data_IF_754595870708
#
_entry.id   IF_754595870708
#
_cell.length_a   1.000
_cell.length_b   1.000
_cell.length_c   1.000
_cell.angle_alpha   90.00
_cell.angle_beta   90.00
_cell.angle_gamma   90.00
#
_symmetry.space_group_name_H-M   'P 1'
#
loop_
_entity.id
_entity.type
_entity.pdbx_description
1 polymer ?
#
# COMPACT_ATOMS: atom_id res chain seq x y z
N UNK A 1 -31.51 40.61 -17.17
CA UNK A 1 -30.02 40.66 -17.43
C UNK A 1 -28.64 39.98 -17.13
N UNK A 2 -28.49 39.07 -17.79
CA UNK A 2 -27.18 38.34 -17.62
C UNK A 2 -26.86 37.55 -16.55
N UNK A 3 -27.24 36.36 -16.45
CA UNK A 3 -26.27 34.86 -15.40
C UNK A 3 -25.51 34.38 -16.13
N UNK A 4 -24.01 34.88 -16.09
CA UNK A 4 -23.05 34.11 -17.00
C UNK A 4 -23.07 32.25 -16.53
N UNK A 5 -23.26 31.34 -17.71
CA UNK A 5 -23.51 29.99 -16.80
C UNK A 5 -21.78 29.95 -16.52
N UNK A 6 -21.30 29.32 -15.61
CA UNK A 6 -19.98 28.45 -15.25
C UNK A 6 -20.10 27.13 -15.82
N UNK A 7 -18.97 26.75 -16.98
CA UNK A 7 -19.30 25.98 -17.91
C UNK A 7 -18.13 24.80 -16.55
N UNK A 8 -18.51 23.30 -16.27
CA UNK A 8 -17.56 22.60 -15.94
C UNK A 8 -16.29 21.82 -16.71
N UNK A 9 -15.28 22.13 -16.02
CA UNK A 9 -13.90 21.70 -16.95
C UNK A 9 -14.53 20.11 -16.79
N UNK A 10 -14.55 19.96 -17.94
CA UNK A 10 -14.28 18.69 -18.96
C UNK A 10 -13.95 17.60 -17.81
N UNK A 11 -14.45 16.15 -17.72
CA UNK A 11 -14.46 15.19 -17.34
C UNK A 11 -12.96 14.61 -18.09
N UNK A 12 -12.46 14.51 -17.55
CA UNK A 12 -10.88 13.49 -18.28
C UNK A 12 -11.14 12.42 -18.02
N UNK A 13 -12.18 11.66 -19.58
CA UNK A 13 -12.25 10.58 -20.16
C UNK A 13 -10.67 9.67 -19.85
N UNK A 14 -10.61 9.00 -18.86
CA UNK A 14 -9.44 8.05 -18.72
C UNK A 14 -9.65 7.02 -20.15
N UNK A 15 -9.00 6.76 -20.69
CA UNK A 15 -9.01 6.21 -21.92
C UNK A 15 -8.68 4.90 -21.59
N UNK A 16 -9.92 4.57 -21.11
CA UNK A 16 -10.14 2.74 -21.02
C UNK A 16 -10.16 2.58 -22.65
N UNK A 17 -9.96 2.85 -23.70
CA UNK A 17 -9.89 2.47 -24.94
C UNK A 17 -8.41 2.37 -25.15
N UNK A 18 -8.42 0.99 -23.95
CA UNK A 18 -7.08 0.23 -24.48
C UNK A 18 -7.83 -0.81 -25.44
N UNK A 19 -6.93 -0.76 -26.70
CA UNK A 19 -7.71 -2.06 -27.93
C UNK A 19 -7.16 -3.03 -27.23
N UNK A 20 -8.52 -3.67 -26.58
CA UNK A 20 -8.69 -5.29 -26.58
C UNK A 20 -7.86 -5.98 -28.09
N UNK A 21 -6.61 -6.68 -27.97
CA UNK A 21 -6.63 -7.07 -29.29
C UNK A 21 -7.36 -7.88 -29.92
N UNK A 22 -8.06 -7.77 -30.81
CA UNK A 22 -9.05 -9.10 -31.43
C UNK A 22 -8.61 -10.20 -31.54
N UNK A 23 -9.41 -10.67 -30.86
CA UNK A 23 -9.45 -12.22 -30.67
C UNK A 23 -8.86 -13.12 -31.80
N UNK A 24 -7.46 -13.18 -31.79
CA UNK A 24 -6.93 -14.28 -31.98
C UNK A 24 -7.76 -15.23 -31.64
N UNK A 25 -8.17 -16.46 -32.39
CA UNK A 25 -8.97 -17.64 -32.05
C UNK A 25 -8.35 -18.71 -31.69
N UNK A 26 -8.65 -18.20 -30.00
CA UNK A 26 -7.78 -19.31 -28.97
C UNK A 26 -7.83 -20.42 -29.44
N UNK A 27 -6.67 -21.72 -28.98
CA UNK A 27 -6.78 -23.25 -29.13
C UNK A 27 -8.23 -23.64 -28.49
N UNK A 28 -8.62 -24.49 -28.78
CA UNK A 28 -10.37 -24.66 -28.30
C UNK A 28 -9.59 -25.54 -27.57
N UNK A 29 -8.70 -25.79 -26.41
CA UNK A 29 -8.48 -26.96 -25.24
C UNK A 29 -8.53 -26.15 -23.47
N UNK A 30 -8.88 -24.41 -23.75
CA UNK A 30 -9.51 -24.30 -22.64
C UNK A 30 -10.47 -24.15 -22.13
N UNK A 31 -11.80 -24.64 -22.90
CA UNK A 31 -13.05 -24.75 -22.60
C UNK A 31 -13.61 -26.02 -21.63
N UNK A 32 -13.37 -25.38 -19.90
CA UNK A 32 -13.62 -26.32 -19.04
C UNK A 32 -13.47 -25.90 -17.34
N UNK A 33 -12.15 -24.54 -17.72
CA UNK A 33 -11.97 -24.09 -16.05
C UNK A 33 -13.26 -23.40 -15.69
N UNK A 34 -14.42 -23.78 -14.51
CA UNK A 34 -15.05 -22.73 -14.07
C UNK A 34 -14.21 -21.57 -13.12
N UNK A 35 -14.54 -20.22 -13.96
CA UNK A 35 -13.61 -18.98 -13.43
C UNK A 35 -14.39 -18.79 -12.28
N UNK A 36 -14.06 -18.90 -11.24
CA UNK A 36 -14.51 -18.19 -9.67
C UNK A 36 -14.61 -16.81 -9.59
N UNK A 37 -15.70 -15.72 -10.22
CA UNK A 37 -15.53 -14.84 -9.52
C UNK A 37 -15.85 -14.22 -8.40
N UNK A 38 -14.67 -13.14 -7.80
CA UNK A 38 -14.61 -12.96 -6.64
C UNK A 38 -14.17 -11.26 -6.63
N UNK A 39 -15.61 -10.67 -6.18
CA UNK A 39 -15.16 -9.50 -5.95
C UNK A 39 -14.99 -8.70 -7.51
N UNK A 40 -15.69 -8.97 -8.66
CA UNK A 40 -15.24 -8.87 -10.17
C UNK A 40 -13.87 -8.91 -10.59
N UNK A 41 -13.17 -10.13 -9.59
CA UNK A 41 -11.56 -10.32 -10.26
C UNK A 41 -11.86 -11.93 -10.86
N UNK A 42 -11.68 -12.49 -11.79
CA UNK A 42 -11.51 -13.66 -12.53
C UNK A 42 -10.67 -14.67 -11.47
N UNK A 43 -10.55 -15.71 -10.55
CA UNK A 43 -9.54 -16.40 -10.39
C UNK A 43 -9.66 -17.73 -10.69
N UNK A 44 -8.62 -18.35 -10.80
CA UNK A 44 -8.57 -19.70 -11.16
C UNK A 44 -8.49 -20.78 -10.57
N UNK A 45 -8.17 -20.41 -9.08
CA UNK A 45 -7.96 -21.08 -7.93
C UNK A 45 -8.79 -20.45 -6.96
N UNK A 46 -9.71 -21.64 -6.28
CA UNK A 46 -10.08 -21.16 -4.48
C UNK A 46 -9.21 -21.16 -3.69
N UNK A 47 -8.57 -21.41 -3.71
CA UNK A 47 -7.52 -20.86 -2.39
C UNK A 47 -6.68 -19.86 -2.29
N UNK A 48 -6.43 -19.21 -4.18
CA UNK A 48 -6.38 -17.81 -4.07
C UNK A 48 -7.48 -16.63 -3.97
N UNK A 49 -8.56 -17.26 -4.36
CA UNK A 49 -9.92 -16.23 -4.05
C UNK A 49 -10.13 -16.12 -2.62
N UNK A 50 -10.12 -17.26 -1.39
CA UNK A 50 -9.99 -17.59 -0.16
C UNK A 50 -8.76 -16.34 0.26
N UNK A 51 -7.95 -16.32 -0.16
CA UNK A 51 -6.97 -15.71 0.55
C UNK A 51 -6.86 -13.78 0.14
N UNK A 52 -7.67 -13.74 -0.94
CA UNK A 52 -7.87 -12.69 -1.26
C UNK A 52 -9.44 -11.95 -0.56
N UNK A 53 -10.22 -12.66 -0.31
CA UNK A 53 -11.76 -12.48 0.65
C UNK A 53 -10.88 -11.91 2.51
N UNK A 54 -10.06 -12.58 2.52
CA UNK A 54 -8.99 -12.02 3.74
C UNK A 54 -8.23 -11.39 3.72
N UNK A 55 -7.76 -10.96 3.16
CA UNK A 55 -7.25 -9.51 2.86
C UNK A 55 -7.96 -8.42 2.69
N UNK A 56 -9.19 -8.52 1.85
CA UNK A 56 -9.72 -7.60 1.77
C UNK A 56 -10.81 -7.19 3.24
N UNK A 57 -11.24 -8.07 3.17
CA UNK A 57 -11.87 -8.09 4.85
C UNK A 57 -10.90 -7.37 5.53
N UNK A 58 -10.14 -7.87 5.85
CA UNK A 58 -8.97 -7.32 6.98
C UNK A 58 -8.51 -5.48 6.79
N UNK A 59 -8.65 -5.63 5.32
CA UNK A 59 -8.64 -3.83 4.89
C UNK A 59 -9.63 -3.05 5.03
N UNK A 60 -10.85 -3.17 4.82
CA UNK A 60 -11.92 -2.45 4.98
C UNK A 60 -12.34 -2.59 6.24
N UNK A 61 -11.78 -3.94 7.28
CA UNK A 61 -12.22 -3.54 8.39
C UNK A 61 -10.97 -2.30 9.22
N UNK A 62 -10.18 -2.63 9.20
CA UNK A 62 -8.51 -1.04 9.09
C UNK A 62 -9.01 0.17 8.63
N UNK A 63 -9.81 0.00 7.47
CA UNK A 63 -10.28 1.22 6.59
C UNK A 63 -11.68 1.62 7.64
N UNK A 64 -12.22 1.36 8.10
CA UNK A 64 -13.49 1.42 9.13
C UNK A 64 -13.24 2.04 10.17
N UNK A 65 -12.00 1.49 11.34
CA UNK A 65 -11.91 1.82 12.48
C UNK A 65 -10.51 2.89 12.28
N UNK A 66 -9.98 3.24 11.07
CA UNK A 66 -9.35 4.61 11.13
C UNK A 66 -10.29 5.58 10.68
N UNK A 67 -11.07 5.13 9.55
CA UNK A 67 -11.93 6.50 9.87
C UNK A 67 -12.80 7.18 10.77
N UNK A 68 -13.36 6.19 11.59
CA UNK A 68 -13.45 6.24 13.05
C UNK A 68 -12.52 7.42 13.71
N UNK A 69 -11.60 6.80 13.45
CA UNK A 69 -10.59 7.94 14.66
C UNK A 69 -10.45 8.90 13.94
N UNK A 70 -10.42 8.94 12.55
CA UNK A 70 -10.02 10.31 11.76
C UNK A 70 -11.30 11.16 12.33
N UNK A 71 -12.43 10.65 12.07
CA UNK A 71 -13.56 11.78 12.47
C UNK A 71 -13.80 11.91 13.71
N UNK A 72 -13.39 11.08 15.08
CA UNK A 72 -12.92 11.73 16.07
C UNK A 72 -11.72 12.39 16.75
N UNK A 73 -10.64 12.35 16.09
CA UNK A 73 -9.43 13.38 15.77
C UNK A 73 -9.94 14.92 15.40
N UNK A 74 -10.71 14.36 14.11
CA UNK A 74 -11.17 15.99 13.27
C UNK A 74 -12.43 16.56 14.78
N UNK A 75 -13.18 16.17 15.44
CA UNK A 75 -13.73 16.49 16.17
C UNK A 75 -13.39 17.32 17.20
N UNK A 76 -12.50 16.50 17.97
CA UNK A 76 -11.78 17.06 19.12
C UNK A 76 -10.64 18.04 18.36
N UNK A 77 -10.21 18.78 17.67
CA UNK A 77 -9.51 19.75 16.66
C UNK A 77 -7.94 19.15 16.95
N UNK A 78 -8.01 18.13 16.91
CA UNK A 78 -7.17 17.49 16.92
C UNK A 78 -5.82 17.04 15.18
N UNK A 79 -5.08 17.99 15.65
CA UNK A 79 -3.94 18.20 13.91
C UNK A 79 -3.57 16.60 13.26
N UNK A 80 -3.56 15.80 13.81
CA UNK A 80 -3.38 14.03 13.64
C UNK A 80 -4.23 13.91 11.93
N UNK A 81 -5.36 13.87 12.25
CA UNK A 81 -6.80 14.12 11.32
C UNK A 81 -5.94 14.19 10.14
N UNK A 82 -4.82 14.58 9.46
CA UNK A 82 -3.98 15.04 7.99
C UNK A 82 -3.62 13.65 8.18
N UNK A 83 -2.74 13.02 8.56
CA UNK A 83 -1.44 11.62 9.34
C UNK A 83 -2.58 10.60 8.69
N UNK A 84 -3.68 10.85 9.26
CA UNK A 84 -5.05 9.71 9.64
C UNK A 84 -5.56 9.41 7.77
N UNK A 85 -5.68 10.37 7.56
CA UNK A 85 -6.02 10.44 5.65
C UNK A 85 -4.87 10.03 4.62
N UNK A 86 -3.64 10.21 5.30
CA UNK A 86 -2.45 9.61 4.46
C UNK A 86 -2.35 7.83 4.84
N UNK A 87 -2.78 7.55 6.14
CA UNK A 87 -3.04 5.81 6.59
C UNK A 87 -3.92 5.37 5.32
N UNK A 88 -5.06 6.29 5.40
CA UNK A 88 -5.92 5.54 4.05
C UNK A 88 -5.38 4.86 2.84
N UNK A 89 -3.72 5.59 2.39
CA UNK A 89 -3.86 4.92 1.15
C UNK A 89 -3.45 3.85 1.28
N UNK A 90 -2.71 2.93 2.28
CA UNK A 90 -2.43 1.72 2.58
C UNK A 90 -3.28 0.75 2.14
N UNK A 91 -4.40 0.89 2.49
CA UNK A 91 -5.74 -0.26 2.37
C UNK A 91 -6.16 0.08 0.95
N UNK A 92 -5.81 1.56 0.35
CA UNK A 92 -5.93 1.21 -1.08
C UNK A 92 -5.14 0.78 -2.04
N UNK A 93 -3.74 0.79 -1.75
CA UNK A 93 -2.90 -0.29 -2.57
C UNK A 93 -2.90 -1.48 -2.19
N UNK A 94 -3.43 -2.08 -1.21
CA UNK A 94 -4.07 -3.27 -1.06
C UNK A 94 -4.87 -3.87 -2.34
N UNK A 95 -5.85 -3.11 -2.25
CA UNK A 95 -7.17 -3.05 -2.97
C UNK A 95 -6.53 -2.82 -4.50
N UNK A 96 -6.40 -2.08 -4.99
CA UNK A 96 -5.43 -1.70 -5.99
C UNK A 96 -4.73 -2.90 -6.92
N UNK A 97 -3.96 -3.13 -5.51
CA UNK A 97 -2.23 -4.14 -5.70
C UNK A 97 -3.50 -5.88 -6.35
N UNK A 98 -4.30 -6.07 -5.45
CA UNK A 98 -4.78 -7.54 -5.73
C UNK A 98 -6.07 -7.25 -7.07
N UNK A 99 -6.57 -6.12 -7.09
CA UNK A 99 -7.71 -5.82 -8.55
C UNK A 99 -6.83 -5.39 -9.73
N UNK A 100 -5.46 -5.29 -9.96
CA UNK A 100 -4.87 -4.70 -10.91
C UNK A 100 -3.86 -6.13 -11.59
N UNK A 101 -3.71 -6.71 -10.37
CA UNK A 101 -2.58 -7.60 -10.07
C UNK A 101 -1.17 -7.23 -10.16
N UNK A 102 -0.89 -6.79 -9.44
CA UNK A 102 0.49 -5.92 -9.20
C UNK A 102 1.18 -5.91 -8.30
N UNK A 103 2.06 -6.76 -8.14
CA UNK A 103 3.26 -7.11 -6.99
C UNK A 103 3.67 -6.00 -6.31
N UNK A 104 3.71 -4.91 -7.19
CA UNK A 104 4.38 -3.37 -6.79
C UNK A 104 3.84 -2.89 -5.74
N UNK A 105 2.49 -3.33 -6.16
CA UNK A 105 1.00 -2.26 -4.79
C UNK A 105 1.22 -3.27 -3.79
N UNK A 106 1.09 -4.64 -4.03
CA UNK A 106 1.35 -5.69 -3.06
C UNK A 106 2.29 -5.66 -2.10
N UNK A 107 3.53 -5.28 -2.72
CA UNK A 107 4.76 -4.80 -2.00
C UNK A 107 5.16 -3.87 -0.90
N UNK A 108 4.16 -2.72 -1.64
CA UNK A 108 4.05 -1.85 -0.65
C UNK A 108 2.94 -2.37 0.37
N UNK A 109 2.09 -2.75 -0.03
CA UNK A 109 0.76 -2.49 0.92
C UNK A 109 1.34 -3.49 2.30
N UNK A 110 2.39 -4.86 1.81
CA UNK A 110 2.80 -5.62 3.16
C UNK A 110 3.86 -5.07 3.39
N UNK A 111 4.51 -4.14 3.32
CA UNK A 111 5.96 -3.39 3.44
C UNK A 111 5.48 -2.41 4.64
N UNK A 112 4.36 -1.60 4.86
CA UNK A 112 3.44 -0.32 4.85
C UNK A 112 2.82 -1.60 6.33
N UNK A 113 1.73 -1.89 5.88
CA UNK A 113 1.47 -2.99 7.29
C UNK A 113 2.44 -3.42 8.38
N UNK A 114 3.59 -4.06 7.63
CA UNK A 114 4.61 -4.41 8.41
C UNK A 114 5.39 -3.42 9.46
N UNK A 115 5.52 -2.19 8.41
CA UNK A 115 5.66 -1.33 9.59
C UNK A 115 4.98 -0.63 10.07
N UNK A 116 3.59 -0.73 10.38
CA UNK A 116 2.68 0.45 10.97
C UNK A 116 3.25 -1.45 12.48
N UNK A 117 2.73 -2.51 12.04
CA UNK A 117 2.83 -3.26 12.98
C UNK A 117 3.87 -2.68 14.01
N UNK A 118 4.94 -2.74 13.68
CA UNK A 118 6.77 -2.44 14.81
C UNK A 118 6.21 -1.09 15.66
N UNK A 119 5.22 -0.30 14.23
CA UNK A 119 5.24 1.37 14.98
C UNK A 119 3.71 0.93 16.38
N UNK A 120 2.73 0.11 16.27
CA UNK A 120 1.72 -0.30 17.18
C UNK A 120 2.13 -1.11 18.33
N UNK A 121 3.33 -1.89 18.06
CA UNK A 121 3.93 -2.56 18.87
C UNK A 121 4.66 -1.70 20.02
N UNK A 122 5.52 -0.70 19.75
CA UNK A 122 5.95 0.35 19.99
C UNK A 122 5.16 1.18 20.83
N UNK A 123 3.90 1.71 20.61
CA UNK A 123 3.17 2.12 21.13
C UNK A 123 2.57 1.65 22.51
N UNK A 124 2.62 0.49 22.33
CA UNK A 124 1.80 -0.56 23.34
C UNK A 124 3.30 -0.67 24.73
N UNK A 125 4.18 -0.47 24.33
CA UNK A 125 5.42 -0.30 25.07
C UNK A 125 5.72 0.54 25.90
N UNK A 126 5.30 2.14 24.98
CA UNK A 126 5.36 3.16 25.35
C UNK A 126 4.03 3.86 26.41
N UNK A 127 3.04 2.45 26.26
CA UNK A 127 1.77 3.26 27.06
C UNK A 127 2.00 2.28 28.48
N UNK A 128 2.97 1.03 28.31
CA UNK A 128 2.89 0.62 29.94
C UNK A 128 4.15 1.16 30.59
N UNK A 129 5.08 1.80 29.81
CA UNK A 129 5.75 3.09 30.65
C UNK A 129 4.99 3.88 31.43
N UNK A 130 4.38 4.52 30.21
CA UNK A 130 3.36 5.61 30.84
C UNK A 130 2.91 5.32 31.88
N UNK A 131 1.68 4.07 31.66
CA UNK A 131 1.20 3.78 33.13
C UNK A 131 2.00 3.83 34.39
N UNK A 132 3.17 3.04 34.09
CA UNK A 132 4.33 3.07 35.58
C UNK A 132 4.43 4.15 35.69
N UNK A 133 5.19 5.20 35.12
CA UNK A 133 5.50 6.31 35.40
C UNK A 133 4.35 6.85 36.13
N UNK A 134 3.20 6.90 35.62
CA UNK A 134 1.76 7.70 36.33
C UNK A 134 1.37 7.12 37.90
N UNK A 135 1.53 5.75 37.80
CA UNK A 135 1.03 4.77 39.21
C UNK A 135 2.51 5.46 39.70
N UNK A 136 4.15 5.31 39.81
CA UNK A 136 5.03 5.74 40.44
C UNK A 136 4.80 7.20 41.26
N UNK A 137 4.28 8.19 40.14
CA UNK A 137 3.92 9.47 40.69
C UNK A 137 2.76 9.79 41.32
N UNK A 138 1.94 9.44 41.21
CA UNK A 138 0.64 9.42 41.97
C UNK A 138 0.85 8.83 43.31
N UNK A 139 1.02 7.34 43.43
CA UNK A 139 1.17 6.84 44.39
C UNK A 139 2.51 7.64 45.69
N UNK A 140 3.37 8.47 45.39
CA UNK A 140 3.85 9.20 46.00
C UNK A 140 5.03 8.01 46.19
N UNK A 141 5.53 7.43 45.30
CA UNK A 141 6.67 6.70 45.38
C UNK A 141 8.26 7.46 44.78
N UNK A 142 7.66 7.97 43.87
CA UNK A 142 8.12 8.76 42.78
C UNK A 142 8.52 9.95 42.88
N UNK A 143 10.01 10.85 43.14
CA UNK A 143 9.66 11.92 43.64
C UNK A 143 9.29 12.84 41.94
N UNK A 144 9.11 14.24 41.78
CA UNK A 144 8.61 14.75 40.57
C UNK A 144 10.01 15.25 39.76
N UNK A 145 11.24 15.53 40.77
CA UNK A 145 12.15 16.32 40.40
C UNK A 145 13.13 15.06 39.66
N UNK A 146 13.14 13.54 39.66
CA UNK A 146 13.55 12.57 39.03
C UNK A 146 12.97 12.23 37.65
N UNK A 147 12.15 13.07 37.57
CA UNK A 147 11.83 12.43 35.98
C UNK A 147 11.23 13.87 34.95
N UNK A 148 12.20 15.13 36.12
CA UNK A 148 11.92 16.42 35.22
C UNK A 148 11.17 16.90 34.71
N UNK A 149 9.98 17.08 35.53
CA UNK A 149 8.37 17.10 35.92
C UNK A 149 7.99 18.28 36.99
N UNK A 150 7.40 19.44 36.31
CA UNK A 150 6.82 20.31 37.62
C UNK A 150 6.22 19.38 37.94
N UNK A 151 5.89 19.87 39.80
CA UNK A 151 5.07 19.32 40.78
C UNK A 151 3.17 19.88 40.37
N UNK A 152 3.07 21.15 40.09
CA UNK A 152 2.02 21.91 39.97
C UNK A 152 1.60 20.83 38.33
N UNK A 153 2.27 20.18 37.93
CA UNK A 153 1.57 19.45 36.37
C UNK A 153 1.35 18.34 36.88
N UNK A 154 2.15 17.39 37.78
CA UNK A 154 1.90 16.37 38.15
C UNK A 154 0.58 16.01 39.39
N UNK A 155 0.28 17.55 40.09
CA UNK A 155 -0.49 17.27 40.74
C UNK A 155 -2.14 17.10 40.24
N UNK A 156 -1.85 18.33 38.76
CA UNK A 156 -2.87 18.46 38.27
C UNK A 156 -3.21 16.95 37.50
N UNK A 157 -2.13 15.95 37.07
CA UNK A 157 -2.01 14.87 36.21
C UNK A 157 -2.75 13.81 37.38
N UNK A 158 -2.84 13.85 38.59
CA UNK A 158 -3.34 12.65 39.73
C UNK A 158 -4.23 13.27 39.51
N UNK A 159 -4.97 14.57 39.84
CA UNK A 159 -6.31 14.79 40.13
C UNK A 159 -7.44 14.22 39.47
N UNK A 160 -7.20 14.34 37.93
CA UNK A 160 -7.35 13.58 36.71
C UNK A 160 -7.28 11.95 36.42
N UNK A 161 -6.43 11.40 37.66
CA UNK A 161 -5.85 9.80 37.59
C UNK A 161 -7.13 8.83 36.35
N UNK A 162 -7.83 9.15 37.00
CA UNK A 162 -8.96 7.98 36.98
C UNK A 162 -9.36 7.79 35.21
N UNK A 163 -9.34 8.87 35.00
CA UNK A 163 -10.07 9.55 33.48
C UNK A 163 -8.55 8.96 32.40
N UNK A 164 -7.58 9.40 32.90
CA UNK A 164 -6.26 9.10 31.93
C UNK A 164 -5.92 7.92 32.32
N UNK A 165 -6.32 6.48 33.37
CA UNK A 165 -5.96 5.56 32.86
C UNK A 165 -7.58 4.92 32.46
N UNK A 166 -8.78 5.20 32.31
CA UNK A 166 -9.70 4.51 31.84
C UNK A 166 -8.85 4.94 29.63
N UNK A 167 -8.78 6.30 29.51
CA UNK A 167 -8.55 6.58 28.45
C UNK A 167 -6.78 5.74 27.73
N UNK A 168 -5.97 4.98 28.51
CA UNK A 168 -4.53 4.94 28.45
C UNK A 168 -5.04 3.10 28.48
N UNK A 169 -5.88 2.48 28.92
CA UNK A 169 -6.20 1.25 28.73
C UNK A 169 -7.38 1.18 27.55
N UNK A 170 -7.98 2.14 27.58
CA UNK A 170 -9.15 1.76 25.73
C UNK A 170 -7.83 1.96 24.92
N UNK A 171 -6.85 2.71 24.93
CA UNK A 171 -5.75 2.65 24.00
C UNK A 171 -4.92 1.79 23.96
N UNK A 172 -4.87 0.90 24.94
CA UNK A 172 -3.95 -0.48 25.09
C UNK A 172 -4.68 -1.45 24.54
N UNK A 173 -5.52 -1.08 24.61
CA UNK A 173 -6.75 -2.24 23.87
C UNK A 173 -6.52 -2.27 22.54
N UNK A 174 -7.25 -1.20 22.26
CA UNK A 174 -7.05 -0.86 20.86
C UNK A 174 -6.05 -1.02 19.81
N UNK A 175 -4.30 -0.68 20.21
CA UNK A 175 -3.46 -0.51 19.83
C UNK A 175 -2.73 -1.99 19.51
N UNK A 176 -3.16 -2.93 20.93
CA UNK A 176 -3.01 -4.73 20.79
C UNK A 176 -3.92 -5.24 19.73
N UNK A 177 -5.36 -4.88 19.69
CA UNK A 177 -5.69 -5.17 18.55
C UNK A 177 -5.72 -4.54 16.96
N UNK A 178 -5.26 -3.49 16.97
CA UNK A 178 -4.63 -2.67 15.28
C UNK A 178 -3.34 -3.55 15.06
N UNK A 179 -2.38 -3.82 16.21
CA UNK A 179 -1.28 -4.38 16.36
C UNK A 179 -1.54 -6.33 15.72
N UNK A 180 -2.33 -7.18 16.40
CA UNK A 180 -3.15 -7.96 15.56
C UNK A 180 -3.80 -8.18 13.96
N UNK A 181 -4.58 -7.23 13.71
CA UNK A 181 -4.89 -6.77 12.36
C UNK A 181 -3.98 -6.76 11.87
N UNK A 182 -2.75 -5.77 11.59
CA UNK A 182 -1.85 -5.47 10.91
C UNK A 182 -0.97 -6.71 10.95
N UNK A 183 -0.80 -7.52 12.03
CA UNK A 183 0.02 -8.82 11.53
C UNK A 183 -0.51 -9.44 10.54
N UNK A 184 -2.03 -9.82 11.06
CA UNK A 184 -2.91 -10.58 9.89
C UNK A 184 -2.56 -9.76 8.18
N UNK A 185 -2.63 -8.71 8.10
CA UNK A 185 -2.89 -7.98 6.54
C UNK A 185 -1.28 -8.29 6.33
N UNK A 186 -0.37 -8.16 6.85
CA UNK A 186 0.93 -8.57 6.64
C UNK A 186 1.37 -10.21 6.44
N UNK A 187 0.81 -10.70 6.75
CA UNK A 187 1.11 -12.08 6.92
C UNK A 187 0.40 -12.82 5.38
N UNK A 188 -1.18 -12.09 5.05
CA UNK A 188 -1.69 -12.92 4.43
C UNK A 188 -1.65 -12.08 3.08
N UNK A 189 -0.93 -10.65 3.08
CA UNK A 189 -0.73 -9.75 2.11
C UNK A 189 0.69 -10.28 1.66
N UNK A 190 1.43 -10.89 1.75
CA UNK A 190 3.26 -11.36 2.01
C UNK A 190 2.61 -12.37 0.62
N UNK A 191 1.82 -13.59 2.08
CA UNK A 191 1.25 -15.10 1.15
C UNK A 191 0.55 -14.65 -0.55
N UNK A 192 -0.22 -13.55 -0.21
CA UNK A 192 -0.64 -13.32 -1.45
C UNK A 192 0.29 -12.69 -2.66
N UNK A 193 1.62 -11.90 -2.33
CA UNK A 193 2.61 -11.54 -3.30
C UNK A 193 3.33 -12.34 -3.92
N UNK A 194 3.51 -13.52 -2.85
CA UNK A 194 3.96 -14.88 -3.38
C UNK A 194 3.53 -15.69 -4.26
N UNK A 195 2.55 -15.54 -4.21
CA UNK A 195 1.31 -16.17 -4.96
C UNK A 195 1.56 -16.33 -6.79
N UNK A 196 1.89 -17.35 -7.26
CA UNK A 196 1.95 -17.50 -8.47
C UNK A 196 0.62 -16.67 -9.69
N UNK A 197 -0.10 -16.30 -9.16
CA UNK A 197 -1.29 -15.40 -9.69
C UNK A 197 -0.96 -14.01 -10.30
N UNK A 198 0.15 -13.67 -10.01
CA UNK A 198 0.74 -12.06 -9.69
C UNK A 198 2.24 -12.28 -10.51
N UNK A 199 2.82 -13.70 -10.98
CA UNK A 199 3.83 -13.50 -12.43
C UNK A 199 2.69 -13.49 -13.07
N UNK A 200 2.70 -12.16 -13.78
CA UNK A 200 2.46 -12.08 -15.08
C UNK A 200 3.94 -12.23 -15.62
N UNK A 201 3.59 -13.44 -16.17
CA UNK A 201 4.30 -13.87 -17.59
C UNK A 201 4.26 -13.49 -18.29
N UNK A 202 4.78 -12.12 -18.69
CA UNK A 202 4.39 -11.30 -20.18
C UNK A 202 4.10 -12.06 -21.19
N UNK A 203 3.11 -12.30 -21.62
CA UNK A 203 2.53 -13.26 -22.82
C UNK A 203 3.10 -12.67 -24.25
N UNK A 204 4.17 -12.76 -24.64
CA UNK A 204 4.07 -12.79 -26.06
C UNK A 204 5.27 -11.47 -26.40
N UNK A 205 5.17 -10.65 -25.33
CA UNK A 205 5.95 -9.73 -25.63
C UNK A 205 7.65 -9.28 -25.56
N UNK A 206 8.70 -9.40 -26.40
CA UNK A 206 10.17 -9.02 -26.24
C UNK A 206 10.40 -8.74 -25.05
N UNK A 207 11.36 -9.78 -24.33
CA UNK A 207 11.96 -9.72 -23.41
C UNK A 207 12.10 -7.93 -22.90
N UNK A 208 11.33 -7.57 -22.36
CA UNK A 208 12.12 -6.35 -21.80
C UNK A 208 13.26 -6.20 -21.14
N UNK A 209 14.09 -6.51 -21.78
CA UNK A 209 15.43 -6.38 -21.08
C UNK A 209 15.09 -5.15 -19.80
N UNK A 210 15.57 -5.87 -18.74
CA UNK A 210 15.69 -5.39 -17.76
C UNK A 210 16.79 -4.09 -18.29
N UNK A 211 16.42 -3.02 -17.85
CA UNK A 211 17.47 -1.77 -18.48
C UNK A 211 18.69 -2.60 -17.46
N UNK A 212 19.42 -2.65 -18.12
CA UNK A 212 21.10 -3.10 -17.90
C UNK A 212 20.93 -1.72 -17.96
N UNK A 213 21.38 -1.14 -16.90
CA UNK A 213 21.97 0.04 -16.41
C UNK A 213 23.24 0.08 -17.48
N UNK A 214 23.44 0.24 -18.76
CA UNK A 214 24.53 0.22 -19.82
C UNK A 214 25.92 0.77 -19.02
N UNK A 215 26.52 -0.09 -18.75
CA UNK A 215 28.03 0.12 -18.12
C UNK A 215 27.88 0.78 -16.87
N UNK A 216 28.20 0.57 -15.90
CA UNK A 216 29.26 0.62 -14.51
C UNK A 216 30.22 -0.31 -15.46
N UNK A 217 31.17 0.36 -15.96
CA UNK A 217 32.22 -0.51 -16.79
C UNK A 217 33.34 -1.51 -16.12
N UNK A 218 33.09 -2.08 -14.80
CA UNK A 218 34.06 -2.41 -13.79
C UNK A 218 33.29 -3.81 -12.95
N UNK A 219 31.37 -3.99 -12.89
CA UNK A 219 31.22 -5.07 -11.93
C UNK A 219 31.37 -6.07 -12.95
N UNK A 220 32.35 -7.34 -12.11
CA UNK A 220 32.83 -8.57 -12.87
C UNK A 220 31.75 -9.42 -12.21
N UNK A 221 30.54 -9.57 -11.81
CA UNK A 221 29.32 -10.62 -11.37
C UNK A 221 28.77 -11.22 -12.54
N UNK A 222 29.08 -12.62 -12.28
CA UNK A 222 28.29 -13.44 -13.77
C UNK A 222 26.52 -13.27 -13.80
N UNK A 223 26.38 -12.87 -15.02
CA UNK A 223 25.37 -12.20 -15.81
C UNK A 223 24.71 -13.45 -15.70
N UNK A 224 23.30 -14.01 -14.97
CA UNK A 224 22.45 -15.06 -15.73
C UNK A 224 22.12 -14.74 -17.32
N UNK A 225 22.71 -15.59 -18.12
CA UNK A 225 22.20 -15.65 -19.41
C UNK A 225 20.92 -16.31 -19.27
N UNK A 226 19.83 -15.74 -19.00
CA UNK A 226 18.73 -16.77 -19.47
C UNK A 226 18.40 -16.76 -20.88
N UNK A 227 18.11 -18.46 -21.48
CA UNK A 227 18.53 -19.45 -22.25
C UNK A 227 17.21 -18.98 -23.58
N UNK A 228 16.60 -17.94 -24.40
CA UNK A 228 15.40 -18.13 -25.07
C UNK A 228 15.04 -19.76 -25.00
N UNK A 229 13.81 -20.16 -25.08
CA UNK A 229 14.11 -21.44 -26.06
C UNK A 229 13.36 -21.48 -27.11
N UNK A 230 14.56 -21.99 -27.41
CA UNK A 230 14.67 -22.33 -29.17
C UNK A 230 13.26 -23.40 -29.81
N UNK A 231 12.76 -22.55 -30.51
CA UNK A 231 11.59 -22.40 -30.93
C UNK A 231 10.07 -22.05 -31.44
N UNK A 232 10.42 -21.06 -32.60
CA UNK A 232 9.59 -19.90 -32.87
C UNK A 232 10.27 -19.36 -34.05
N UNK A 233 10.55 -19.65 -35.21
CA UNK A 233 10.36 -18.62 -35.76
C UNK A 233 9.57 -17.35 -36.16
N UNK A 234 9.94 -16.09 -35.57
CA UNK A 234 9.37 -14.81 -36.14
C UNK A 234 8.88 -14.70 -37.66
N UNK A 235 8.25 -13.97 -38.43
CA UNK A 235 8.47 -13.94 -39.81
C UNK A 235 9.35 -12.54 -39.77
N UNK A 236 10.49 -12.34 -40.52
CA UNK A 236 11.15 -11.27 -40.70
C UNK A 236 10.41 -9.78 -40.74
N UNK A 237 10.88 -8.87 -39.75
CA UNK A 237 10.45 -7.76 -39.64
C UNK A 237 10.59 -7.26 -41.11
N UNK A 238 9.93 -6.17 -41.80
CA UNK A 238 9.89 -5.43 -42.85
C UNK A 238 10.30 -4.34 -42.32
N UNK A 239 12.08 -4.13 -43.08
CA UNK A 239 12.81 -3.02 -42.74
C UNK A 239 12.59 -1.51 -42.68
N UNK A 240 13.08 -1.02 -41.59
CA UNK A 240 12.37 0.33 -40.79
C UNK A 240 13.26 1.44 -42.20
N UNK A 241 12.11 1.95 -42.58
CA UNK A 241 12.62 2.73 -43.56
C UNK A 241 13.34 3.93 -42.44
N UNK A 242 14.58 4.18 -42.59
CA UNK A 242 15.27 5.60 -41.46
C UNK A 242 13.78 6.44 -41.33
N UNK A 243 13.34 6.81 -40.77
CA UNK A 243 12.86 8.22 -39.53
C UNK A 243 13.98 9.01 -39.43
N UNK A 244 13.56 10.14 -40.17
CA UNK A 244 14.66 11.26 -40.07
C UNK A 244 14.93 11.99 -38.42
N UNK A 245 16.17 12.38 -38.76
CA UNK A 245 16.74 13.22 -37.75
C UNK A 245 15.71 14.55 -37.01
N UNK A 246 15.44 14.24 -35.86
CA UNK A 246 15.10 15.99 -34.75
C UNK A 246 15.78 16.58 -35.31
N UNK A 247 15.21 17.97 -35.20
CA UNK A 247 16.48 19.11 -35.56
C UNK A 247 16.75 19.49 -33.63
N UNK A 248 17.52 19.88 -33.98
CA UNK A 248 18.42 20.17 -32.52
C UNK A 248 17.56 21.19 -32.60
N UNK A 249 16.92 21.53 -30.85
CA UNK A 249 16.27 23.22 -30.89
C UNK A 249 17.19 23.96 -30.05
N UNK A 250 17.42 25.33 -30.95
CA UNK A 250 18.41 25.98 -30.42
C UNK A 250 18.24 27.04 -29.09
N UNK A 251 19.15 26.64 -28.31
CA UNK A 251 18.77 27.18 -26.98
C UNK A 251 18.56 29.14 -27.11
N UNK A 252 17.71 29.53 -26.39
CA UNK A 252 17.15 31.05 -26.16
C UNK A 252 17.92 31.37 -24.95
N UNK A 253 18.75 32.23 -25.10
CA UNK A 253 19.01 32.38 -23.56
C UNK A 253 18.19 34.01 -23.48
N UNK A 254 18.48 33.95 -21.96
CA UNK A 254 17.62 35.21 -21.10
C UNK A 254 18.60 35.98 -20.60
N UNK A 255 17.89 36.72 -20.70
CA UNK A 255 19.18 38.49 -20.15
C UNK A 255 18.72 38.06 -18.93
#
# INVERSE_FOLDING_TARGET
>A
RHRAARGRPGGEQWPCSGVYPSRGRAPAAMAGREQIIVLGIPVESEKTATLIRKVMGVSSVMAIIMCINVAVSLSTGNSYAIVGLLILCIPACGYYGAKNRDPQYLSWFWGCTACCSCLSLLSVVGVFFTLDRLTCLCDGVCNPSDVGMQASTVAAACEDQDRWRTELYVTLFTAIFDFILQFLACTWGRKLAESDLFIVGVPGGVAMGTVQYAGQPNSSLPVATVVAPAGGGYPPHPPQAGGGGYPAAAGGGYP
#
